data_IF_361060155265
#
_entry.id   IF_361060155265
#
_cell.length_a   1.000
_cell.length_b   1.000
_cell.length_c   1.000
_cell.angle_alpha   90.00
_cell.angle_beta   90.00
_cell.angle_gamma   90.00
#
_symmetry.space_group_name_H-M   'P 1'
#
loop_
_entity.id
_entity.type
_entity.pdbx_description
1 polymer ?
#
# COMPACT_ATOMS: atom_id res chain seq x y z
N UNK A 1 -30.85 5.38 -45.93
CA UNK A 1 -30.52 4.47 -44.84
C UNK A 1 -30.03 4.96 -43.41
N UNK A 2 -29.59 6.79 -43.33
CA UNK A 2 -29.48 6.91 -42.01
C UNK A 2 -30.17 7.34 -40.88
N UNK A 3 -31.96 6.85 -41.29
CA UNK A 3 -33.02 6.75 -40.89
C UNK A 3 -32.86 5.48 -39.47
N UNK A 4 -33.03 4.04 -39.91
CA UNK A 4 -33.59 3.28 -38.99
C UNK A 4 -31.94 3.12 -38.50
N UNK A 5 -30.55 3.68 -38.74
CA UNK A 5 -29.34 3.61 -37.74
C UNK A 5 -29.66 4.55 -36.82
N UNK A 6 -30.33 5.99 -37.20
CA UNK A 6 -30.42 6.95 -36.27
C UNK A 6 -31.50 6.67 -35.13
N UNK A 7 -32.81 5.86 -35.56
CA UNK A 7 -33.70 5.73 -35.04
C UNK A 7 -33.28 4.25 -33.40
N UNK A 8 -32.29 3.59 -34.57
CA UNK A 8 -31.91 2.52 -33.25
C UNK A 8 -30.97 3.57 -32.15
N UNK A 9 -30.47 4.00 -32.91
CA UNK A 9 -29.07 4.41 -31.57
C UNK A 9 -29.78 5.30 -30.81
N UNK A 10 -31.31 6.08 -31.13
CA UNK A 10 -31.56 7.04 -30.19
C UNK A 10 -32.66 5.76 -28.90
N UNK A 11 -33.22 5.05 -29.65
CA UNK A 11 -33.69 3.54 -28.99
C UNK A 11 -33.11 3.79 -27.89
N UNK A 12 -31.76 3.30 -28.03
CA UNK A 12 -30.53 2.77 -27.11
C UNK A 12 -30.25 4.09 -25.85
N UNK A 13 -30.13 5.21 -26.49
CA UNK A 13 -29.88 5.99 -25.61
C UNK A 13 -30.18 6.42 -24.08
N UNK A 14 -31.86 6.54 -24.22
CA UNK A 14 -32.73 6.82 -22.81
C UNK A 14 -32.22 5.48 -21.91
N UNK A 15 -32.44 4.03 -22.48
CA UNK A 15 -32.18 3.09 -21.57
C UNK A 15 -31.06 3.02 -20.99
N UNK A 16 -29.83 3.33 -21.97
CA UNK A 16 -28.96 3.45 -21.32
C UNK A 16 -28.41 4.31 -20.40
N UNK A 17 -28.91 5.63 -20.50
CA UNK A 17 -28.72 6.70 -19.49
C UNK A 17 -29.41 6.63 -18.36
N UNK A 18 -30.89 5.92 -18.70
CA UNK A 18 -31.01 5.65 -17.24
C UNK A 18 -30.44 4.33 -16.56
N UNK A 19 -30.24 3.08 -17.13
CA UNK A 19 -29.46 2.11 -16.57
C UNK A 19 -28.19 2.55 -16.16
N UNK A 20 -27.31 3.65 -16.30
CA UNK A 20 -26.16 3.94 -16.33
C UNK A 20 -26.30 5.23 -14.78
N UNK A 21 -27.40 5.68 -14.72
CA UNK A 21 -27.94 6.76 -13.53
C UNK A 21 -27.99 5.95 -12.54
N UNK A 22 -28.94 4.30 -12.79
CA UNK A 22 -29.42 3.70 -12.16
C UNK A 22 -28.47 2.83 -11.12
N UNK A 23 -27.55 2.15 -11.80
CA UNK A 23 -26.74 1.53 -11.46
C UNK A 23 -26.10 2.00 -10.77
N UNK A 24 -25.38 2.77 -11.25
CA UNK A 24 -24.32 4.10 -10.64
C UNK A 24 -24.51 4.81 -9.61
N UNK A 25 -25.98 4.78 -9.39
CA UNK A 25 -26.48 5.77 -7.93
C UNK A 25 -26.71 4.35 -6.88
N UNK A 26 -26.82 3.62 -7.16
CA UNK A 26 -27.19 1.62 -6.29
C UNK A 26 -25.61 1.19 -5.77
N UNK A 27 -24.86 1.27 -6.76
CA UNK A 27 -23.28 0.93 -6.40
C UNK A 27 -22.74 1.86 -5.80
N UNK A 28 -23.06 2.88 -5.60
CA UNK A 28 -22.45 4.41 -5.38
C UNK A 28 -23.24 4.38 -3.63
N UNK A 29 -23.86 4.27 -3.84
CA UNK A 29 -25.04 3.87 -2.20
C UNK A 29 -24.44 2.86 -1.26
N UNK A 30 -24.62 1.76 -2.03
CA UNK A 30 -23.44 0.83 -1.33
C UNK A 30 -21.99 0.49 -0.69
N UNK A 31 -21.33 1.28 -1.97
CA UNK A 31 -19.86 1.51 -1.59
C UNK A 31 -19.75 2.70 -0.36
N UNK A 32 -21.27 3.57 0.01
CA UNK A 32 -21.18 4.67 0.83
C UNK A 32 -21.56 3.62 2.20
N UNK A 33 -22.75 3.09 2.28
CA UNK A 33 -23.48 2.20 3.46
C UNK A 33 -22.11 1.29 4.02
N UNK A 34 -20.80 0.77 2.82
CA UNK A 34 -19.79 0.05 3.27
C UNK A 34 -19.00 0.50 4.43
N UNK A 35 -18.29 2.07 3.77
CA UNK A 35 -17.17 2.69 3.60
C UNK A 35 -18.06 3.83 5.23
N UNK A 36 -18.67 3.77 5.09
CA UNK A 36 -19.59 5.19 6.36
C UNK A 36 -19.27 4.53 7.46
N UNK A 37 -19.38 3.31 7.91
CA UNK A 37 -18.87 2.54 9.42
C UNK A 37 -17.47 2.84 9.72
N UNK A 38 -16.30 3.06 8.45
CA UNK A 38 -15.17 3.23 8.96
C UNK A 38 -15.10 4.89 8.97
N UNK A 39 -15.12 5.48 8.32
CA UNK A 39 -15.18 7.49 8.25
C UNK A 39 -16.07 8.12 9.10
N UNK A 40 -16.93 7.68 9.64
CA UNK A 40 -18.22 8.62 10.18
C UNK A 40 -17.92 8.54 11.51
N UNK A 41 -18.16 9.09 12.38
CA UNK A 41 -18.09 9.55 13.98
C UNK A 41 -16.40 9.26 14.29
N UNK A 42 -15.79 9.60 13.62
CA UNK A 42 -13.72 9.17 14.02
C UNK A 42 -13.38 10.82 13.65
N UNK A 43 -14.02 11.99 13.65
CA UNK A 43 -12.78 13.29 13.67
C UNK A 43 -12.60 13.76 12.27
N UNK A 44 -13.17 12.88 11.06
CA UNK A 44 -12.40 13.67 9.96
C UNK A 44 -13.63 14.71 9.07
N UNK A 45 -13.43 15.82 8.79
CA UNK A 45 -13.60 16.54 8.66
C UNK A 45 -14.52 16.21 7.17
N UNK A 46 -16.20 16.60 7.21
CA UNK A 46 -17.07 16.30 6.59
C UNK A 46 -15.95 16.53 4.43
N UNK A 47 -15.51 17.57 4.45
CA UNK A 47 -15.05 17.62 3.05
C UNK A 47 -13.89 16.46 2.77
N UNK A 48 -13.05 16.26 3.66
CA UNK A 48 -12.73 14.97 3.40
C UNK A 48 -13.42 13.86 3.12
N UNK A 49 -14.28 13.50 3.59
CA UNK A 49 -15.33 12.50 3.43
C UNK A 49 -16.03 12.46 1.93
N UNK A 50 -16.41 13.60 1.69
CA UNK A 50 -17.21 14.01 0.53
C UNK A 50 -16.09 13.79 -0.61
N UNK A 51 -14.95 14.60 -0.49
CA UNK A 51 -13.45 14.02 -1.61
C UNK A 51 -13.35 12.64 -1.99
N UNK A 52 -13.19 11.68 -0.52
CA UNK A 52 -13.46 10.38 -0.58
C UNK A 52 -14.51 9.79 -1.74
N UNK A 53 -15.42 10.02 -1.50
CA UNK A 53 -16.70 9.21 -2.64
C UNK A 53 -16.44 10.24 -3.75
N UNK A 54 -16.30 11.53 -3.77
CA UNK A 54 -15.80 11.76 -5.42
C UNK A 54 -15.06 10.94 -6.13
N UNK A 55 -13.59 10.26 -5.05
CA UNK A 55 -12.97 9.92 -6.06
C UNK A 55 -13.12 8.51 -5.90
N UNK A 56 -14.07 7.73 -5.47
CA UNK A 56 -14.45 6.51 -5.85
C UNK A 56 -15.65 6.40 -7.03
N UNK A 57 -16.13 7.83 -7.59
CA UNK A 57 -16.91 7.76 -8.75
C UNK A 57 -16.47 6.77 -9.65
N UNK A 58 -15.33 7.38 -10.51
CA UNK A 58 -14.79 7.06 -11.42
C UNK A 58 -14.65 5.34 -11.56
N UNK A 59 -14.27 4.86 -9.93
CA UNK A 59 -14.40 2.98 -10.00
C UNK A 59 -16.00 2.60 -10.79
N UNK A 60 -16.57 2.82 -9.69
CA UNK A 60 -18.56 2.75 -9.40
C UNK A 60 -18.49 3.08 -11.96
N UNK A 61 -18.65 4.26 -12.01
CA UNK A 61 -18.81 4.13 -13.84
C UNK A 61 -17.89 3.46 -14.39
N UNK A 62 -16.66 2.98 -14.38
CA UNK A 62 -15.90 2.26 -14.89
C UNK A 62 -16.56 0.39 -15.16
N UNK A 63 -17.28 -0.19 -13.53
CA UNK A 63 -17.64 -1.10 -13.78
C UNK A 63 -19.40 -1.35 -14.40
N UNK A 64 -19.92 0.27 -14.40
CA UNK A 64 -21.04 0.10 -14.81
C UNK A 64 -21.87 0.57 -15.97
N UNK A 65 -20.69 1.35 -16.29
CA UNK A 65 -20.82 1.26 -18.39
C UNK A 65 -21.38 0.10 -18.90
N UNK A 66 -20.73 -1.07 -19.25
CA UNK A 66 -20.71 -2.08 -19.54
C UNK A 66 -22.11 -2.87 -18.95
N UNK A 67 -22.54 -2.87 -18.11
CA UNK A 67 -23.69 -3.33 -17.19
C UNK A 67 -24.48 -2.33 -18.28
N UNK A 68 -24.75 -1.54 -18.00
CA UNK A 68 -25.96 -0.28 -18.70
C UNK A 68 -26.00 -0.84 -20.14
N UNK A 69 -24.92 -0.64 -20.82
CA UNK A 69 -25.07 -1.48 -22.04
C UNK A 69 -26.01 -2.58 -22.51
N UNK A 70 -25.28 -3.53 -21.49
CA UNK A 70 -26.45 -4.53 -21.58
C UNK A 70 -27.64 -4.40 -21.64
N UNK A 71 -28.06 -3.41 -20.50
CA UNK A 71 -29.72 -3.55 -20.56
C UNK A 71 -30.16 -2.57 -21.29
N UNK A 72 -29.03 -1.58 -21.99
CA UNK A 72 -30.05 -0.60 -22.86
C UNK A 72 -30.15 -1.58 -24.07
N UNK A 73 -29.37 -2.53 -24.46
CA UNK A 73 -29.20 -3.20 -25.80
C UNK A 73 -30.45 -4.05 -25.66
N UNK A 74 -31.00 -4.99 -23.81
CA UNK A 74 -31.85 -5.88 -24.26
C UNK A 74 -33.35 -5.12 -24.35
N UNK A 75 -33.58 -4.02 -23.28
CA UNK A 75 -34.35 -3.46 -23.51
C UNK A 75 -34.89 -2.71 -25.06
N UNK A 76 -33.88 -2.33 -25.54
CA UNK A 76 -34.25 -1.69 -26.74
C UNK A 76 -34.77 -2.96 -28.06
N UNK A 77 -33.81 -3.65 -27.87
CA UNK A 77 -34.78 -4.79 -28.91
C UNK A 77 -35.91 -5.50 -28.61
N UNK A 78 -35.80 -5.65 -27.29
CA UNK A 78 -37.02 -6.09 -26.51
C UNK A 78 -38.65 -5.28 -26.87
N UNK A 79 -38.28 -3.67 -27.20
CA UNK A 79 -39.18 -2.77 -27.26
C UNK A 79 -39.73 -2.84 -28.79
N UNK A 80 -38.51 -3.25 -29.60
CA UNK A 80 -38.73 -3.17 -31.17
C UNK A 80 -39.39 -4.80 -31.43
N UNK A 81 -39.30 -5.88 -30.74
CA UNK A 81 -39.74 -7.24 -30.86
C UNK A 81 -41.26 -7.03 -30.41
N UNK A 82 -41.45 -6.54 -29.25
CA UNK A 82 -43.10 -6.39 -28.93
C UNK A 82 -43.67 -5.78 -29.41
N UNK A 83 -42.56 -4.42 -29.96
CA UNK A 83 -44.21 -3.87 -31.47
C UNK A 83 -43.72 -4.14 -32.79
N UNK A 84 -43.87 -5.35 -32.61
CA UNK A 84 -43.78 -6.31 -33.85
C UNK A 84 -42.82 -5.24 -34.81
N UNK A 85 -41.96 -4.35 -35.29
CA UNK A 85 -41.28 -3.41 -36.00
C UNK A 85 -40.50 -4.49 -36.69
N UNK A 86 -39.45 -5.59 -35.82
CA UNK A 86 -38.70 -6.25 -36.59
C UNK A 86 -39.19 -7.06 -37.43
N UNK A 87 -40.34 -7.88 -37.56
CA UNK A 87 -41.02 -8.62 -38.23
C UNK A 87 -42.12 -7.41 -39.31
N UNK A 88 -42.49 -6.12 -39.35
CA UNK A 88 -42.67 -5.39 -40.22
C UNK A 88 -41.60 -5.47 -40.95
N UNK A 89 -40.58 -5.13 -41.23
CA UNK A 89 -39.41 -4.95 -41.40
C UNK A 89 -38.67 -6.08 -42.70
N UNK A 90 -38.75 -7.34 -42.03
CA UNK A 90 -38.48 -8.34 -42.70
C UNK A 90 -38.52 -8.78 -43.84
N UNK A 91 -40.09 -8.46 -44.17
CA UNK A 91 -40.79 -8.37 -45.89
C UNK A 91 -40.47 -7.24 -46.57
N UNK A 92 -40.20 -6.34 -45.98
CA UNK A 92 -39.59 -5.57 -47.44
C UNK A 92 -37.62 -5.45 -47.68
N UNK A 93 -37.70 -6.72 -47.49
CA UNK A 93 -35.88 -7.24 -47.73
C UNK A 93 -35.08 -6.28 -46.93
N UNK A 94 -35.25 -6.03 -45.64
CA UNK A 94 -34.20 -5.55 -44.65
C UNK A 94 -33.36 -6.48 -43.81
N UNK A 95 -32.32 -6.91 -44.39
CA UNK A 95 -31.75 -7.86 -43.58
C UNK A 95 -31.60 -7.52 -42.10
N UNK A 96 -31.83 -8.67 -41.05
CA UNK A 96 -31.48 -8.46 -39.38
C UNK A 96 -30.12 -8.18 -39.25
N UNK A 97 -29.56 -8.25 -39.57
CA UNK A 97 -28.05 -7.93 -39.58
C UNK A 97 -27.85 -6.33 -39.71
N UNK A 98 -28.97 -5.37 -40.45
CA UNK A 98 -28.79 -4.59 -40.78
C UNK A 98 -29.67 -3.44 -39.56
N UNK A 99 -30.32 -4.30 -38.46
CA UNK A 99 -31.22 -3.64 -37.34
C UNK A 99 -29.58 -3.45 -36.05
N UNK A 100 -28.89 -4.79 -36.10
CA UNK A 100 -27.81 -5.06 -35.48
C UNK A 100 -26.46 -3.97 -35.63
N UNK A 101 -26.19 -3.58 -36.84
CA UNK A 101 -24.57 -2.91 -37.21
C UNK A 101 -24.31 -1.74 -36.04
N UNK A 102 -25.74 -1.09 -36.10
CA UNK A 102 -25.93 0.49 -35.41
C UNK A 102 -25.31 0.00 -34.02
N UNK A 103 -25.67 -1.13 -33.50
CA UNK A 103 -25.47 -0.79 -31.68
C UNK A 103 -24.05 -1.56 -31.98
N UNK A 104 -23.81 -2.48 -33.02
CA UNK A 104 -22.17 -2.72 -32.88
C UNK A 104 -21.30 -2.25 -33.02
N UNK A 105 -21.41 -1.06 -34.09
CA UNK A 105 -20.60 0.54 -34.07
C UNK A 105 -21.06 1.59 -32.60
N UNK A 106 -21.83 1.37 -32.31
CA UNK A 106 -22.39 2.07 -30.75
C UNK A 106 -21.29 1.35 -29.53
N UNK A 107 -21.33 -0.05 -29.43
CA UNK A 107 -20.34 -0.50 -28.82
C UNK A 107 -19.12 -1.02 -28.91
N UNK A 108 -18.56 -0.91 -30.05
CA UNK A 108 -17.59 -0.40 -30.91
C UNK A 108 -17.11 1.46 -29.76
N UNK A 109 -17.55 2.16 -30.60
CA UNK A 109 -17.03 3.22 -30.05
C UNK A 109 -17.31 3.87 -28.33
N UNK A 110 -18.50 2.92 -27.66
CA UNK A 110 -18.35 3.03 -25.98
C UNK A 110 -17.61 2.12 -25.85
N UNK A 111 -16.87 1.24 -26.48
CA UNK A 111 -15.62 0.47 -25.86
C UNK A 111 -14.28 1.20 -26.45
N UNK A 112 -14.14 1.95 -26.68
CA UNK A 112 -12.75 2.75 -27.36
C UNK A 112 -13.25 3.99 -26.46
N UNK A 113 -14.05 4.65 -25.58
CA UNK A 113 -14.33 5.49 -24.85
C UNK A 113 -13.75 5.11 -23.52
N UNK A 114 -14.45 3.48 -23.26
CA UNK A 114 -14.14 2.86 -21.75
C UNK A 114 -12.65 2.34 -21.41
N UNK A 115 -12.13 2.61 -22.87
CA UNK A 115 -10.60 1.66 -22.70
C UNK A 115 -9.80 3.31 -22.54
N UNK A 116 -10.09 4.09 -23.08
CA UNK A 116 -9.34 5.63 -22.79
C UNK A 116 -10.10 5.89 -21.37
N UNK A 117 -10.88 6.13 -20.89
CA UNK A 117 -11.27 6.18 -19.53
C UNK A 117 -10.73 5.25 -18.65
N UNK A 118 -10.71 3.72 -18.33
CA UNK A 118 -9.86 2.88 -17.81
C UNK A 118 -8.18 3.20 -17.73
N UNK A 119 -7.72 3.75 -18.78
CA UNK A 119 -6.48 4.20 -18.62
C UNK A 119 -6.01 5.36 -18.34
N UNK A 120 -6.59 6.75 -18.48
CA UNK A 120 -6.63 7.79 -18.26
C UNK A 120 -6.86 8.05 -16.81
N UNK A 121 -8.47 7.80 -16.65
CA UNK A 121 -9.21 8.69 -15.49
C UNK A 121 -9.21 8.08 -14.07
N UNK A 122 -9.27 6.32 -14.77
CA UNK A 122 -9.32 5.62 -13.62
C UNK A 122 -8.50 5.35 -12.42
N UNK A 123 -7.17 4.91 -13.19
CA UNK A 123 -5.94 5.04 -11.90
C UNK A 123 -5.44 6.23 -12.00
N UNK A 124 -5.89 7.75 -11.90
CA UNK A 124 -5.20 8.79 -11.42
C UNK A 124 -6.23 8.53 -10.32
N UNK A 125 -7.86 8.52 -10.57
CA UNK A 125 -8.88 8.78 -9.41
C UNK A 125 -7.95 7.43 -8.19
N UNK A 126 -7.69 6.38 -8.78
CA UNK A 126 -7.42 5.76 -7.56
C UNK A 126 -5.87 5.96 -7.01
N UNK A 127 -5.38 6.30 -7.96
CA UNK A 127 -4.03 6.97 -6.78
C UNK A 127 -4.39 8.17 -6.03
N UNK A 128 -5.18 8.97 -6.52
CA UNK A 128 -5.82 10.56 -5.66
C UNK A 128 -6.36 10.10 -4.06
N UNK A 129 -7.71 8.59 -4.49
CA UNK A 129 -7.70 8.11 -3.53
C UNK A 129 -6.89 6.65 -2.41
N UNK A 130 -6.28 5.85 -2.90
CA UNK A 130 -5.47 5.38 -2.04
C UNK A 130 -4.05 7.12 -1.18
N UNK A 131 -3.49 7.84 -1.86
CA UNK A 131 -2.85 8.48 -1.00
C UNK A 131 -4.01 9.58 -0.08
N UNK A 132 -5.06 9.75 -0.55
CA UNK A 132 -5.82 10.39 0.51
C UNK A 132 -6.43 9.15 1.86
N UNK A 133 -6.06 8.31 1.55
CA UNK A 133 -6.30 6.94 2.42
C UNK A 133 -5.55 6.76 3.37
N UNK A 134 -4.01 7.37 3.11
CA UNK A 134 -2.91 6.63 3.46
C UNK A 134 -2.90 8.48 4.51
N UNK A 135 -3.02 9.29 4.00
CA UNK A 135 -3.34 11.42 4.46
C UNK A 135 -4.24 10.21 5.61
N UNK A 136 -5.31 10.45 5.45
CA UNK A 136 -6.58 9.89 6.21
C UNK A 136 -5.71 9.07 7.95
N UNK A 137 -5.06 8.13 7.82
CA UNK A 137 -4.97 6.86 8.30
C UNK A 137 -3.54 7.73 8.91
N UNK A 138 -2.63 8.17 8.68
CA UNK A 138 -1.59 8.74 9.43
C UNK A 138 -2.41 9.66 10.30
N UNK A 139 -3.29 10.66 10.48
CA UNK A 139 -3.72 11.74 10.78
C UNK A 139 -4.67 11.34 12.14
N UNK A 140 -5.15 9.63 11.46
CA UNK A 140 -5.79 9.36 13.21
C UNK A 140 -5.78 7.62 13.11
N UNK A 141 -4.84 7.15 13.10
CA UNK A 141 -4.56 5.93 13.44
C UNK A 141 -5.63 5.10 14.83
N UNK A 142 -6.19 5.83 15.07
CA UNK A 142 -7.44 4.91 15.86
C UNK A 142 -8.38 4.93 15.29
N UNK A 143 -8.41 5.28 13.95
CA UNK A 143 -9.39 4.62 12.29
C UNK A 143 -9.49 3.02 12.59
N UNK A 144 -8.59 2.53 12.46
CA UNK A 144 -8.03 1.15 12.46
C UNK A 144 -8.32 0.28 13.20
N UNK A 145 -8.45 1.19 14.66
CA UNK A 145 -8.87 0.02 16.04
C UNK A 145 -10.42 -0.02 15.88
N UNK A 146 -10.67 -1.22 16.35
CA UNK A 146 -12.24 -1.55 16.70
C UNK A 146 -12.04 -2.05 18.33
N UNK A 147 -13.20 -1.26 18.94
CA UNK A 147 -13.25 -1.30 20.59
C UNK A 147 -13.32 -2.93 20.99
N UNK A 148 -13.15 -3.08 22.16
CA UNK A 148 -13.57 -4.47 22.70
C UNK A 148 -13.06 -5.36 21.88
N UNK A 149 -12.68 -5.71 20.81
CA UNK A 149 -11.68 -6.32 19.43
C UNK A 149 -9.91 -6.56 19.82
N UNK A 150 -9.70 -7.33 19.61
CA UNK A 150 -8.15 -7.79 19.05
C UNK A 150 -8.13 -7.40 17.54
N UNK A 151 -7.22 -6.21 17.72
CA UNK A 151 -6.73 -5.80 16.56
C UNK A 151 -5.56 -6.43 16.17
N UNK A 152 -5.20 -6.73 15.01
CA UNK A 152 -3.86 -6.88 14.14
C UNK A 152 -3.25 -5.89 13.37
N UNK A 153 -2.03 -5.40 15.08
CA UNK A 153 -0.87 -4.23 14.20
C UNK A 153 -0.55 -4.82 13.39
N UNK A 154 0.04 -5.52 13.77
CA UNK A 154 1.36 -6.40 12.76
C UNK A 154 1.07 -7.93 12.48
N UNK A 155 0.49 -8.28 11.22
CA UNK A 155 0.33 -10.14 11.39
C UNK A 155 1.04 -10.89 11.90
N UNK A 156 0.79 -11.88 12.64
CA UNK A 156 1.22 -12.52 13.37
C UNK A 156 2.57 -12.15 14.41
N UNK A 157 2.85 -10.91 14.90
CA UNK A 157 3.69 -10.26 15.42
C UNK A 157 2.92 -9.46 17.01
N UNK A 158 2.14 -8.32 15.99
CA UNK A 158 1.79 -7.55 17.39
C UNK A 158 -0.21 -7.70 16.95
N UNK A 159 -0.63 -7.69 18.66
CA UNK A 159 -1.94 -7.40 18.56
C UNK A 159 -2.69 -6.63 19.65
N UNK A 160 -3.61 -5.46 19.66
CA UNK A 160 -3.72 -4.25 20.52
C UNK A 160 -5.81 -4.58 20.90
N UNK A 161 -5.79 -5.14 22.10
CA UNK A 161 -7.33 -4.63 22.35
C UNK A 161 -7.32 -3.75 23.29
N UNK A 162 -8.04 -2.68 23.05
CA UNK A 162 -8.83 -1.70 23.81
C UNK A 162 -10.40 -1.36 24.28
N UNK A 163 -10.35 -1.55 25.49
CA UNK A 163 -11.81 -0.97 25.59
C UNK A 163 -12.65 -0.51 25.49
N UNK A 164 -12.04 0.87 25.32
CA UNK A 164 -12.57 2.07 24.79
C UNK A 164 -11.15 3.23 23.93
N UNK A 165 -12.09 3.17 22.59
CA UNK A 165 -11.14 4.12 21.98
C UNK A 165 -12.12 5.32 21.44
N UNK A 166 -11.10 6.33 22.39
CA UNK A 166 -11.25 7.78 21.72
C UNK A 166 -11.07 8.31 20.71
N UNK A 167 -11.41 7.95 19.18
CA UNK A 167 -11.79 8.34 18.02
C UNK A 167 -10.62 9.83 17.78
N UNK A 168 -11.31 10.71 18.72
CA UNK A 168 -11.14 12.30 18.77
C UNK A 168 -9.20 12.78 18.96
N UNK A 169 -9.12 11.91 20.23
CA UNK A 169 -8.16 12.62 20.91
C UNK A 169 -7.09 11.26 20.86
N UNK A 170 -7.30 10.24 20.13
CA UNK A 170 -5.96 9.19 20.27
C UNK A 170 -5.90 8.66 21.75
N UNK A 171 -6.57 9.03 22.23
CA UNK A 171 -6.86 7.82 23.99
C UNK A 171 -7.44 6.68 24.01
N UNK A 172 -6.67 5.70 24.60
CA UNK A 172 -7.09 4.71 24.47
C UNK A 172 -7.51 3.82 26.10
N UNK A 173 -8.47 3.15 26.21
CA UNK A 173 -8.48 2.93 27.71
C UNK A 173 -8.44 1.22 27.70
N UNK A 174 -8.06 0.70 28.73
CA UNK A 174 -7.96 -0.57 29.14
C UNK A 174 -7.52 -1.50 28.07
N UNK A 175 -5.98 -1.08 27.56
CA UNK A 175 -5.00 -1.57 26.43
C UNK A 175 -4.53 -3.06 27.32
N UNK A 176 -4.98 -3.93 26.34
CA UNK A 176 -4.13 -5.13 26.16
C UNK A 176 -3.32 -5.54 25.04
N UNK A 177 -1.96 -5.29 25.27
CA UNK A 177 -0.97 -5.58 24.23
C UNK A 177 -0.31 -6.58 24.26
N UNK A 178 -0.60 -7.88 23.17
CA UNK A 178 0.07 -8.85 22.78
C UNK A 178 1.30 -8.83 21.53
N UNK A 179 2.49 -9.10 22.18
CA UNK A 179 3.83 -8.96 21.50
C UNK A 179 3.77 -10.40 21.40
N UNK A 180 4.16 -11.45 20.29
CA UNK A 180 4.46 -12.26 19.82
C UNK A 180 5.61 -12.77 19.09
N UNK A 181 6.00 -10.83 18.59
CA UNK A 181 7.17 -11.21 17.81
C UNK A 181 8.41 -11.54 17.81
N UNK A 182 8.89 -12.04 18.97
CA UNK A 182 9.50 -12.98 19.50
C UNK A 182 9.08 -14.29 20.10
N UNK A 183 9.62 -15.57 18.94
CA UNK A 183 9.24 -17.14 19.10
C UNK A 183 9.74 -17.58 21.03
N UNK A 184 10.92 -16.93 21.16
CA UNK A 184 11.19 -17.84 22.48
C UNK A 184 10.43 -16.80 23.57
N UNK A 185 10.13 -15.44 23.47
CA UNK A 185 9.41 -15.07 24.34
C UNK A 185 7.98 -14.10 24.02
N UNK A 186 7.07 -14.60 25.18
CA UNK A 186 5.68 -14.05 24.73
C UNK A 186 5.52 -13.00 25.61
N UNK A 187 5.23 -11.49 25.44
CA UNK A 187 4.69 -10.75 26.45
C UNK A 187 3.64 -9.99 26.09
N UNK A 188 2.92 -10.08 27.09
CA UNK A 188 1.49 -9.70 27.61
C UNK A 188 1.77 -8.33 27.95
N UNK A 189 1.21 -7.19 27.72
CA UNK A 189 1.61 -5.09 28.10
C UNK A 189 0.15 -5.59 29.05
N UNK A 190 -0.24 -5.10 29.74
CA UNK A 190 -1.91 -4.28 30.59
C UNK A 190 -1.30 -2.95 30.91
N UNK A 191 -2.12 -1.59 30.23
CA UNK A 191 -2.36 -0.56 31.08
C UNK A 191 -3.60 -0.10 31.50
N UNK A 192 -3.76 0.56 31.88
CA UNK A 192 -4.99 0.92 32.31
C UNK A 192 -5.64 2.14 31.24
N UNK A 193 -4.73 3.40 30.72
CA UNK A 193 -4.71 3.96 29.23
C UNK A 193 -3.94 4.07 28.57
N UNK A 194 -3.87 4.50 27.36
CA UNK A 194 -2.48 4.54 26.56
C UNK A 194 -2.75 5.92 25.80
N UNK A 195 -1.98 6.21 24.75
CA UNK A 195 -2.39 7.15 23.59
C UNK A 195 -1.46 6.42 22.45
N UNK A 196 -1.60 6.51 21.95
CA UNK A 196 -1.22 6.29 20.11
C UNK A 196 -1.12 7.47 19.25
N UNK A 197 -0.25 7.36 18.39
CA UNK A 197 0.45 7.97 17.76
C UNK A 197 1.59 7.63 16.59
N UNK A 198 1.22 8.28 15.31
CA UNK A 198 2.29 7.61 14.69
C UNK A 198 3.86 8.04 14.94
N UNK A 199 4.96 7.74 15.37
CA UNK A 199 6.25 8.39 15.13
C UNK A 199 6.41 9.48 13.79
N UNK A 200 7.51 10.35 13.81
CA UNK A 200 7.53 11.19 13.03
C UNK A 200 8.22 10.66 11.43
N UNK A 201 8.97 9.29 11.58
CA UNK A 201 9.07 8.13 10.85
C UNK A 201 8.03 7.93 9.67
N UNK A 202 6.99 8.24 10.17
CA UNK A 202 5.74 7.55 9.50
C UNK A 202 5.29 6.19 9.47
N UNK A 203 6.26 5.26 9.83
CA UNK A 203 6.43 3.74 9.73
C UNK A 203 5.85 3.06 11.23
N UNK A 204 6.38 3.75 12.56
CA UNK A 204 6.42 3.00 13.83
C UNK A 204 5.24 3.83 14.57
N UNK A 205 4.69 2.97 15.34
CA UNK A 205 3.50 3.17 16.08
C UNK A 205 3.94 3.72 17.38
N UNK A 206 4.25 4.75 17.95
CA UNK A 206 4.35 5.35 19.56
C UNK A 206 2.64 5.06 20.19
N UNK A 207 3.02 4.26 21.15
CA UNK A 207 2.02 3.99 22.58
C UNK A 207 2.72 4.52 23.71
N UNK A 208 2.37 5.65 24.15
CA UNK A 208 2.11 6.45 25.63
C UNK A 208 1.52 5.24 26.40
N UNK A 209 1.86 4.29 27.16
CA UNK A 209 0.84 3.56 27.98
C UNK A 209 1.23 4.04 29.67
N UNK A 210 0.26 3.93 30.27
CA UNK A 210 -0.04 4.58 31.96
C UNK A 210 -0.45 3.91 32.37
N UNK A 211 0.12 3.36 33.84
CA UNK A 211 -0.33 2.68 34.49
C UNK A 211 -0.14 1.62 34.55
N UNK A 212 0.15 0.30 34.19
CA UNK A 212 0.66 -0.73 33.57
C UNK A 212 0.87 -1.67 34.12
N UNK A 213 1.14 -3.35 32.99
CA UNK A 213 2.37 -4.07 33.91
C UNK A 213 2.11 -5.04 32.63
N UNK A 214 3.50 -5.32 32.60
CA UNK A 214 4.27 -6.31 31.35
C UNK A 214 4.45 -7.53 31.94
N UNK A 215 3.80 -8.58 31.44
CA UNK A 215 3.88 -10.28 32.27
C UNK A 215 5.22 -10.95 30.32
N UNK A 216 5.96 -11.20 30.81
CA UNK A 216 6.72 -12.13 30.23
C UNK A 216 6.92 -13.31 30.35
N UNK A 217 6.63 -14.19 29.62
CA UNK A 217 6.88 -16.10 29.62
C UNK A 217 7.99 -16.46 28.72
N UNK A 218 8.90 -16.95 29.23
CA UNK A 218 10.30 -17.30 28.04
C UNK A 218 9.27 -19.28 27.82
N UNK A 219 9.92 -19.39 26.56
CA UNK A 219 9.13 -20.98 25.58
C UNK A 219 10.26 -21.48 26.18
N UNK A 220 11.22 -21.73 26.66
CA UNK A 220 12.10 -23.19 27.11
C UNK A 220 11.68 -23.17 29.08
N UNK A 221 11.06 -22.07 29.73
CA UNK A 221 10.72 -22.05 31.07
C UNK A 221 9.21 -21.67 31.24
N UNK A 222 7.94 -22.51 30.53
CA UNK A 222 6.56 -21.84 30.60
C UNK A 222 6.33 -21.44 32.32
N UNK A 223 7.07 -22.15 33.19
CA UNK A 223 6.48 -22.26 34.72
C UNK A 223 7.17 -20.72 35.41
N UNK A 224 8.27 -20.03 34.89
CA UNK A 224 8.57 -18.59 35.09
C UNK A 224 8.04 -17.77 34.32
N UNK A 225 7.44 -17.09 34.81
CA UNK A 225 6.65 -15.69 34.75
C UNK A 225 7.78 -14.27 35.50
N UNK A 226 7.51 -13.84 34.48
CA UNK A 226 7.96 -12.47 34.66
C UNK A 226 7.45 -11.14 34.64
N UNK A 227 7.03 -10.38 35.73
CA UNK A 227 6.06 -9.24 35.77
C UNK A 227 6.99 -8.08 36.10
N UNK A 228 6.77 -7.25 35.07
CA UNK A 228 7.05 -5.67 35.43
C UNK A 228 6.10 -4.81 35.40
N UNK A 229 6.01 -3.94 36.44
CA UNK A 229 4.56 -2.66 36.86
C UNK A 229 5.81 -1.55 35.94
N UNK A 230 4.30 -0.39 35.80
CA UNK A 230 5.25 0.90 35.33
C UNK A 230 4.61 1.67 35.82
N UNK A 231 4.57 3.05 35.98
CA UNK A 231 3.68 3.92 35.52
C UNK A 231 3.07 4.65 34.44
N UNK A 232 4.35 4.56 33.91
CA UNK A 232 4.21 5.21 32.34
C UNK A 232 5.30 4.69 31.30
N UNK A 233 4.91 3.83 30.71
CA UNK A 233 5.97 3.39 29.46
C UNK A 233 5.50 3.78 27.68
N UNK A 234 7.01 3.67 27.30
CA UNK A 234 6.70 4.12 25.56
C UNK A 234 6.88 2.92 24.89
N UNK A 235 6.24 2.31 24.28
CA UNK A 235 6.15 1.32 23.50
C UNK A 235 6.36 1.70 21.98
N UNK A 236 7.53 1.50 21.68
CA UNK A 236 6.91 1.47 20.01
C UNK A 236 7.25 0.57 19.21
N UNK A 237 6.33 -0.13 18.03
CA UNK A 237 6.06 -0.68 17.41
C UNK A 237 6.62 -0.32 15.92
N UNK A 238 7.73 -1.53 15.69
CA UNK A 238 8.59 -0.57 14.90
C UNK A 238 7.48 -1.26 13.35
N UNK A 239 7.74 -0.98 12.06
CA UNK A 239 7.47 -1.66 10.68
C UNK A 239 6.22 -2.25 10.77
N UNK A 240 5.15 -0.76 11.26
CA UNK A 240 3.89 -1.13 11.40
C UNK A 240 3.23 -1.05 10.30
N UNK A 241 3.43 -2.02 9.20
CA UNK A 241 3.03 -2.45 7.90
C UNK A 241 1.62 -2.44 7.93
N UNK A 242 0.62 -1.73 8.33
CA UNK A 242 -0.99 -1.25 8.49
C UNK A 242 -1.44 -2.28 6.91
N UNK A 243 -2.12 -3.18 7.19
CA UNK A 243 -2.35 -3.87 5.82
C UNK A 243 -2.97 -3.70 4.63
N UNK A 244 -2.82 -2.65 4.08
CA UNK A 244 -2.54 -1.34 2.62
C UNK A 244 -1.99 -0.35 2.26
N UNK A 245 -0.93 -0.03 3.31
CA UNK A 245 -0.34 1.42 3.42
C UNK A 245 1.26 1.32 2.96
N UNK A 246 1.60 0.99 2.70
CA UNK A 246 3.16 1.32 2.02
C UNK A 246 3.16 2.61 1.97
N UNK A 247 4.65 3.24 2.57
CA UNK A 247 4.96 4.65 2.22
C UNK A 247 4.79 5.08 0.74
N UNK A 248 3.82 6.30 0.29
CA UNK A 248 3.78 7.17 -0.57
C UNK A 248 4.96 7.84 -0.16
N UNK A 249 5.98 7.74 -0.19
CA UNK A 249 7.14 8.82 -0.42
C UNK A 249 6.41 9.29 -2.00
N UNK A 250 6.54 10.75 -2.17
CA UNK A 250 5.90 11.51 -3.25
C UNK A 250 7.10 11.31 -4.19
N UNK A 251 7.48 10.20 -4.61
CA UNK A 251 7.81 9.72 -5.71
C UNK A 251 7.11 8.77 -6.47
N UNK A 252 6.78 8.42 -7.97
CA UNK A 252 6.15 7.40 -8.21
C UNK A 252 6.30 6.24 -8.54
N UNK A 253 7.37 5.87 -7.47
CA UNK A 253 7.65 4.70 -6.96
C UNK A 253 6.98 3.33 -6.66
N UNK A 254 5.53 3.57 -6.18
CA UNK A 254 4.80 2.64 -5.25
C UNK A 254 3.11 2.86 -6.12
N UNK A 255 2.96 2.96 -6.74
CA UNK A 255 1.51 2.70 -7.78
C UNK A 255 1.57 1.42 -7.74
N UNK A 256 0.34 1.20 -6.96
CA UNK A 256 -0.17 -0.58 -7.04
C UNK A 256 -0.58 -0.40 -8.41
N UNK A 257 -1.19 -2.51 -8.86
CA UNK A 257 -1.49 -2.38 -9.92
C UNK A 257 -2.44 -1.73 -11.01
N UNK A 258 -3.40 -1.10 -9.75
CA UNK A 258 -4.83 -0.33 -10.06
C UNK A 258 -4.65 1.19 -10.62
N UNK A 259 -3.61 1.51 -9.84
CA UNK A 259 -3.09 3.16 -9.89
C UNK A 259 -2.40 3.62 -11.15
N UNK A 260 -1.76 2.51 -11.68
CA UNK A 260 -1.14 2.25 -13.28
C UNK A 260 -1.87 2.55 -14.66
N UNK A 261 -1.17 3.25 -15.45
CA UNK A 261 -1.94 3.11 -16.91
C UNK A 261 -1.41 1.91 -17.63
N UNK A 262 -1.98 1.52 -18.66
CA UNK A 262 -0.89 1.13 -19.26
C UNK A 262 0.12 1.08 -19.69
N UNK A 263 0.61 2.35 -20.22
CA UNK A 263 2.31 2.91 -20.52
C UNK A 263 2.31 2.55 -19.57
N UNK A 264 2.33 3.20 -18.29
CA UNK A 264 3.18 2.86 -17.04
C UNK A 264 3.06 1.63 -16.42
N UNK A 265 2.59 0.53 -17.11
CA UNK A 265 2.78 -1.06 -16.62
C UNK A 265 3.21 -1.64 -17.75
N UNK A 266 3.07 -1.27 -18.53
CA UNK A 266 4.45 -1.83 -19.65
C UNK A 266 6.25 -1.53 -19.35
N UNK A 267 5.55 -0.43 -19.58
CA UNK A 267 7.36 0.58 -18.67
C UNK A 267 7.90 -0.53 -17.49
N UNK A 268 7.33 -0.78 -16.56
CA UNK A 268 7.07 -1.73 -15.42
C UNK A 268 7.57 -2.99 -15.75
N UNK A 269 6.78 -4.00 -16.91
CA UNK A 269 6.57 -5.14 -16.84
C UNK A 269 8.04 -5.54 -18.15
N UNK A 270 9.11 -4.24 -18.76
CA UNK A 270 9.53 -4.39 -19.51
C UNK A 270 11.18 -3.89 -18.27
N UNK A 271 11.22 -2.94 -17.50
CA UNK A 271 12.06 -2.49 -16.21
C UNK A 271 12.31 -4.44 -15.69
N UNK A 272 11.02 -4.88 -15.17
CA UNK A 272 11.05 -6.47 -14.45
C UNK A 272 11.78 -6.99 -15.53
N UNK A 273 11.41 -7.42 -16.50
CA UNK A 273 12.27 -8.57 -17.61
C UNK A 273 13.19 -8.37 -17.45
N UNK A 274 13.71 -6.96 -18.15
CA UNK A 274 15.42 -6.44 -18.14
C UNK A 274 16.05 -7.23 -16.43
N UNK A 275 15.55 -6.84 -15.36
CA UNK A 275 16.06 -7.10 -13.94
C UNK A 275 15.92 -8.63 -14.09
N UNK A 276 15.13 -9.58 -13.98
CA UNK A 276 15.31 -10.70 -14.56
C UNK A 276 16.32 -11.26 -15.28
N UNK A 277 16.23 -11.05 -16.07
CA UNK A 277 17.15 -11.30 -17.15
C UNK A 277 18.70 -11.02 -16.85
N UNK A 278 19.09 -9.79 -15.69
CA UNK A 278 20.03 -9.50 -15.31
C UNK A 278 20.43 -10.66 -14.16
N UNK A 279 19.62 -10.73 -13.30
CA UNK A 279 19.74 -12.07 -12.17
C UNK A 279 19.97 -12.83 -12.58
N UNK A 280 19.30 -13.57 -13.71
CA UNK A 280 19.58 -14.71 -14.35
C UNK A 280 20.86 -15.14 -14.53
N UNK A 281 21.59 -13.52 -15.63
CA UNK A 281 22.21 -14.09 -15.88
C UNK A 281 23.85 -14.35 -14.56
N UNK A 282 23.90 -13.05 -13.77
CA UNK A 282 24.60 -13.50 -12.33
C UNK A 282 24.19 -14.62 -11.71
N UNK A 283 23.11 -15.22 -12.01
CA UNK A 283 23.04 -16.55 -11.11
C UNK A 283 23.52 -17.36 -11.97
N UNK A 284 23.98 -17.52 -13.40
CA UNK A 284 24.36 -18.80 -14.22
C UNK A 284 26.10 -18.22 -14.19
N UNK A 285 25.97 -17.30 -14.07
CA UNK A 285 28.32 -17.02 -13.87
C UNK A 285 28.29 -17.27 -12.50
N UNK A 286 27.87 -16.96 -11.47
CA UNK A 286 27.92 -18.05 -10.10
C UNK A 286 28.20 -19.08 -9.78
N UNK A 287 27.27 -19.92 -10.90
CA UNK A 287 27.18 -21.30 -11.22
C UNK A 287 28.19 -22.35 -11.68
N UNK A 288 28.77 -21.55 -12.63
CA UNK A 288 30.18 -21.86 -13.55
C UNK A 288 31.10 -21.89 -12.42
N UNK A 289 32.59 -23.09 -12.39
CA UNK A 289 33.69 -23.30 -11.51
C UNK A 289 34.31 -22.12 -11.88
N UNK A 290 35.03 -21.52 -10.72
CA UNK A 290 36.18 -20.25 -11.25
C UNK A 290 37.23 -20.95 -12.29
N UNK A 291 37.23 -19.82 -13.33
CA UNK A 291 38.38 -20.08 -14.50
C UNK A 291 39.52 -18.85 -13.20
N UNK A 292 40.51 -19.71 -13.86
CA UNK A 292 41.94 -19.20 -13.10
C UNK A 292 42.27 -18.10 -13.95
N UNK A 293 41.76 -17.42 -15.12
CA UNK A 293 42.08 -16.25 -15.61
C UNK A 293 41.11 -15.36 -16.11
N UNK A 294 40.08 -14.44 -15.06
CA UNK A 294 39.11 -13.95 -15.67
C UNK A 294 39.67 -12.30 -14.98
N UNK A 295 39.88 -11.66 -15.55
CA UNK A 295 39.95 -9.94 -15.25
C UNK A 295 38.69 -9.17 -14.04
N UNK A 296 38.87 -8.63 -13.40
CA UNK A 296 37.92 -8.17 -12.83
C UNK A 296 36.36 -7.84 -13.38
N UNK A 297 35.66 -8.68 -12.89
CA UNK A 297 33.96 -8.54 -13.14
C UNK A 297 33.90 -8.10 -14.65
N UNK A 298 33.61 -8.57 -15.45
CA UNK A 298 33.44 -7.51 -16.85
C UNK A 298 32.25 -7.26 -17.00
N UNK A 299 31.99 -6.05 -17.54
CA UNK A 299 31.33 -4.52 -17.50
C UNK A 299 29.27 -5.29 -17.29
N UNK A 300 28.48 -4.59 -16.48
CA UNK A 300 26.96 -4.83 -16.57
C UNK A 300 26.73 -5.30 -17.67
N UNK A 301 25.73 -6.66 -17.22
CA UNK A 301 25.36 -6.78 -18.68
C UNK A 301 24.38 -5.72 -19.17
N UNK A 302 24.29 -5.67 -20.86
CA UNK A 302 23.93 -4.76 -21.36
C UNK A 302 22.41 -4.40 -21.44
N UNK A 303 21.73 -3.84 -20.45
CA UNK A 303 20.36 -3.62 -20.97
C UNK A 303 19.84 -3.46 -22.20
N UNK A 304 18.80 -4.00 -22.34
CA UNK A 304 17.47 -4.06 -23.89
C UNK A 304 17.68 -2.99 -24.37
N UNK A 305 18.29 -2.45 -25.01
CA UNK A 305 17.89 -0.64 -25.53
C UNK A 305 16.45 -0.53 -26.02
N UNK A 306 15.53 -1.69 -26.50
CA UNK A 306 14.78 -1.17 -27.10
C UNK A 306 13.63 -1.75 -26.56
N UNK A 307 12.43 -0.81 -26.32
CA UNK A 307 10.91 -1.38 -25.98
C UNK A 307 10.58 -2.17 -26.84
N UNK A 308 10.06 -3.10 -26.69
CA UNK A 308 9.26 -4.18 -27.59
C UNK A 308 8.11 -3.32 -28.42
N UNK A 309 7.87 -3.70 -29.59
CA UNK A 309 6.95 -3.10 -30.62
C UNK A 309 5.99 -3.88 -30.60
N UNK A 310 5.16 -4.33 -29.22
CA UNK A 310 3.89 -4.77 -29.26
C UNK A 310 2.35 -3.90 -29.18
N UNK A 311 1.12 -4.14 -29.32
CA UNK A 311 0.01 -3.60 -29.30
C UNK A 311 0.03 -2.57 -28.52
N UNK A 312 0.26 -2.56 -27.04
CA UNK A 312 0.53 -1.95 -26.30
C UNK A 312 1.90 -0.85 -26.67
N UNK A 313 2.70 -1.01 -27.36
CA UNK A 313 3.52 0.32 -27.61
C UNK A 313 2.91 1.82 -29.24
N UNK A 314 1.95 0.45 -29.70
CA UNK A 314 1.15 1.08 -30.81
C UNK A 314 0.11 2.22 -29.97
N UNK A 315 -0.38 1.38 -28.73
CA UNK A 315 -1.15 2.05 -28.18
C UNK A 315 -0.56 3.73 -27.89
N UNK A 316 0.57 3.47 -26.84
CA UNK A 316 1.18 4.20 -26.55
C UNK A 316 1.88 5.18 -27.32
N UNK A 317 2.23 4.96 -28.40
CA UNK A 317 2.49 5.75 -29.52
C UNK A 317 1.20 6.51 -30.22
N UNK A 318 0.22 5.83 -30.32
CA UNK A 318 -0.86 6.65 -30.47
C UNK A 318 -1.68 7.60 -29.89
N UNK A 319 -1.34 7.48 -28.29
CA UNK A 319 -1.75 8.15 -27.29
C UNK A 319 -1.32 9.37 -27.50
N UNK A 320 0.46 9.24 -27.74
CA UNK A 320 1.19 10.36 -27.55
C UNK A 320 1.06 11.36 -29.17
N UNK A 321 0.77 10.82 -29.94
CA UNK A 321 -0.05 11.21 -31.64
C UNK A 321 -1.16 12.48 -30.59
N UNK A 322 -2.44 11.96 -30.35
CA UNK A 322 -3.57 12.22 -29.92
C UNK A 322 -3.33 13.58 -28.98
N UNK A 323 -2.62 14.30 -28.46
CA UNK A 323 -2.03 15.21 -28.47
C UNK A 323 -3.16 16.14 -27.23
N UNK A 324 -3.23 15.61 -26.04
CA UNK A 324 -3.84 16.57 -24.59
C UNK A 324 -3.76 15.45 -23.64
N UNK A 325 -3.18 14.08 -23.68
CA UNK A 325 -3.10 12.90 -23.04
C UNK A 325 -1.85 12.92 -22.38
N UNK A 326 -1.40 13.37 -20.89
CA UNK A 326 -0.15 13.40 -20.36
C UNK A 326 0.18 11.91 -20.20
N UNK A 327 1.17 11.51 -20.99
CA UNK A 327 2.05 10.02 -20.52
C UNK A 327 2.20 10.28 -18.65
N UNK A 328 2.27 9.78 -18.24
CA UNK A 328 2.86 9.46 -17.08
C UNK A 328 3.50 9.09 -17.31
N UNK A 329 5.33 9.26 -16.25
CA UNK A 329 6.41 8.89 -16.26
C UNK A 329 5.93 7.82 -15.55
N UNK A 330 6.57 5.86 -15.60
CA UNK A 330 6.50 5.43 -14.26
C UNK A 330 8.05 5.50 -13.76
N UNK A 331 8.27 5.72 -12.54
CA UNK A 331 9.59 5.30 -11.94
C UNK A 331 10.80 4.96 -12.48
N UNK A 332 11.45 4.37 -12.04
CA UNK A 332 12.24 3.87 -12.34
C UNK A 332 12.69 2.35 -11.70
N UNK A 333 12.20 1.44 -11.72
CA UNK A 333 12.24 0.44 -10.89
C UNK A 333 13.98 0.06 -10.51
N UNK A 334 14.31 0.75 -9.52
CA UNK A 334 15.63 0.69 -8.90
C UNK A 334 15.57 -0.83 -8.50
N UNK A 335 15.59 -1.53 -8.61
CA UNK A 335 16.27 -2.97 -8.43
C UNK A 335 17.23 -3.01 -7.35
N UNK A 336 17.20 -2.93 -6.24
CA UNK A 336 18.40 -3.61 -5.25
C UNK A 336 18.68 -5.43 -5.80
N UNK A 337 19.12 -5.24 -6.92
CA UNK A 337 20.10 -6.28 -7.39
C UNK A 337 20.65 -6.88 -6.49
N UNK A 338 21.28 -8.44 -6.70
CA UNK A 338 22.05 -8.77 -5.41
C UNK A 338 23.64 -8.38 -5.22
N UNK A 339 24.07 -6.85 -5.97
CA UNK A 339 24.86 -6.35 -5.67
C UNK A 339 24.73 -5.26 -4.12
N UNK A 340 23.71 -5.30 -3.72
CA UNK A 340 23.05 -4.34 -2.52
C UNK A 340 23.86 -5.91 -1.29
N UNK A 341 24.11 -6.95 -1.75
CA UNK A 341 24.30 -7.62 -0.38
C UNK A 341 25.64 -7.67 -0.87
N UNK A 342 26.46 -7.82 -1.40
CA UNK A 342 27.93 -7.75 -1.47
C UNK A 342 28.68 -6.88 -1.45
N UNK A 343 28.17 -5.39 -0.82
CA UNK A 343 28.52 -4.35 -0.42
C UNK A 343 29.08 -4.24 1.07
N UNK A 344 29.21 -5.65 1.94
CA UNK A 344 29.53 -5.78 3.29
C UNK A 344 30.87 -6.23 2.75
N UNK A 345 31.48 -5.29 2.68
CA UNK A 345 32.86 -5.51 3.00
C UNK A 345 34.10 -5.59 4.10
N UNK A 346 33.60 -7.58 4.11
CA UNK A 346 34.67 -8.24 4.96
C UNK A 346 35.66 -8.44 5.24
N UNK A 347 36.47 -7.28 5.45
CA UNK A 347 38.06 -7.12 5.17
C UNK A 347 38.40 -6.37 6.31
N UNK A 348 39.41 -6.60 7.40
CA UNK A 348 39.82 -5.35 8.43
C UNK A 348 40.88 -4.78 7.92
N UNK A 349 40.18 -3.37 7.89
CA UNK A 349 41.07 -2.01 7.16
C UNK A 349 42.06 -2.21 8.43
N UNK A 350 43.66 -2.36 7.68
CA UNK A 350 44.77 -2.26 8.36
C UNK A 350 45.36 -0.85 8.28
N UNK A 351 45.37 -0.19 9.58
CA UNK A 351 45.72 1.44 9.13
C UNK A 351 47.57 1.55 8.92
N UNK A 352 47.69 1.69 8.32
CA UNK A 352 49.23 2.41 8.16
C UNK A 352 49.35 3.53 6.99
N UNK A 353 49.31 4.49 8.38
CA UNK A 353 49.49 5.88 7.92
C UNK A 353 50.96 6.19 6.68
N UNK A 354 51.13 6.94 5.96
CA UNK A 354 52.08 7.76 5.22
C UNK A 354 52.45 9.07 6.00
N UNK A 355 53.13 9.49 6.76
CA UNK A 355 54.15 10.60 7.09
C UNK A 355 53.98 11.82 5.69
N UNK A 356 53.59 12.89 7.51
CA UNK A 356 54.55 13.84 7.13
C UNK A 356 53.97 15.28 6.74
N UNK A 357 53.65 15.87 8.36
CA UNK A 357 53.99 17.50 8.97
C UNK A 357 54.62 17.25 10.11
N UNK A 358 56.05 18.00 10.32
CA UNK A 358 56.52 17.94 11.61
C UNK A 358 56.27 19.28 12.07
N UNK A 359 56.41 19.87 13.60
CA UNK A 359 55.96 19.79 14.81
C UNK A 359 55.83 21.58 15.07
N UNK A 360 54.42 22.29 15.79
CA UNK A 360 54.85 23.23 16.65
C UNK A 360 54.40 22.99 18.14
N UNK A 361 55.41 22.83 18.98
CA UNK A 361 55.41 23.06 20.43
C UNK A 361 54.07 23.00 21.89
N UNK A 362 54.04 21.77 22.40
CA UNK A 362 53.65 21.84 24.01
C UNK A 362 53.58 23.35 24.37
N UNK A 363 52.86 23.53 24.93
CA UNK A 363 52.93 23.76 26.55
C UNK A 363 50.92 23.77 26.88
N UNK A 364 51.10 23.81 28.66
CA UNK A 364 50.32 23.78 29.49
C UNK A 364 49.02 23.08 29.75
N UNK A 365 48.94 22.21 30.66
CA UNK A 365 47.63 21.71 32.16
C UNK A 365 47.87 20.46 32.28
N UNK A 366 48.92 19.77 32.73
CA UNK A 366 48.85 18.93 33.55
C UNK A 366 48.72 19.87 35.00
N UNK A 367 47.63 19.48 35.61
CA UNK A 367 48.16 20.00 37.48
C UNK A 367 46.71 19.51 38.28
N UNK A 368 46.58 18.63 39.19
CA UNK A 368 45.64 18.21 39.99
C UNK A 368 45.08 17.09 39.63
N UNK A 369 45.48 15.62 40.00
CA UNK A 369 45.17 14.66 40.38
C UNK A 369 46.34 13.98 41.87
N UNK A 370 45.71 14.32 43.17
CA UNK A 370 46.48 13.90 44.06
C UNK A 370 45.41 14.13 45.27
N UNK A 371 44.72 13.31 45.65
CA UNK A 371 44.24 12.52 47.29
C UNK A 371 43.23 11.68 47.19
N UNK A 372 43.50 10.69 47.89
CA UNK A 372 42.63 9.64 48.07
C UNK A 372 42.57 9.76 50.06
N UNK A 373 41.46 9.29 50.73
CA UNK A 373 41.98 8.37 51.09
C UNK A 373 40.48 7.29 51.40
N UNK A 374 40.56 6.53 51.95
CA UNK A 374 39.98 5.25 51.91
C UNK A 374 38.02 5.05 52.88
N UNK A 375 37.73 4.00 52.63
CA UNK A 375 36.15 3.25 52.76
C UNK A 375 36.09 3.14 54.54
N UNK A 376 34.50 3.14 54.41
CA UNK A 376 33.66 2.46 55.54
C UNK A 376 32.41 2.10 54.35
N UNK A 377 31.74 0.53 54.77
CA UNK A 377 31.86 -0.16 55.65
C UNK A 377 30.31 -0.57 55.55
N UNK A 378 29.71 -1.90 55.37
CA UNK A 378 28.50 -2.58 55.66
C UNK A 378 27.05 -2.20 54.55
N UNK A 379 26.36 -2.86 54.24
CA UNK A 379 25.58 -4.01 54.99
C UNK A 379 24.71 -4.32 54.08
N UNK A 380 24.87 -5.77 53.25
CA UNK A 380 23.63 -6.73 52.94
C UNK A 380 22.88 -7.68 53.81
N UNK A 381 21.79 -7.19 53.77
CA UNK A 381 20.87 -8.01 53.89
C UNK A 381 19.77 -9.17 53.03
N UNK A 382 20.73 -10.21 54.01
CA UNK A 382 19.89 -11.62 52.95
C UNK A 382 18.88 -12.10 54.63
N UNK A 383 17.68 -12.30 53.98
CA UNK A 383 16.50 -12.65 54.78
C UNK A 383 16.46 -13.97 54.43
N UNK A 384 16.39 -15.31 55.27
CA UNK A 384 16.47 -16.33 54.85
C UNK A 384 15.51 -17.28 56.29
N UNK A 385 14.61 -17.92 56.56
CA UNK A 385 14.12 -19.06 57.20
C UNK A 385 13.66 -18.23 58.27
N UNK A 386 11.80 -18.97 58.45
CA UNK A 386 11.12 -18.62 59.84
C UNK A 386 10.23 -20.02 59.65
N UNK A 387 10.46 -21.42 59.84
CA UNK A 387 9.71 -22.46 59.68
C UNK A 387 9.32 -22.21 61.34
N UNK A 388 8.16 -22.81 61.31
CA UNK A 388 6.95 -22.80 63.12
C UNK A 388 6.07 -23.78 62.42
N UNK A 389 5.95 -25.17 63.09
CA UNK A 389 4.64 -25.76 63.30
C UNK A 389 4.29 -25.09 64.31
N UNK A 390 2.72 -25.67 64.22
CA UNK A 390 1.88 -25.81 65.55
C UNK A 390 0.44 -26.52 64.97
#
# INVERSE_FOLDING_TARGET
MKIISRYVVREHAGPFAFALVALTSLMLLNFISRQMGELVGKGLPWKVIGQFFMLSIPFTVALTVPMSVLVAVLYAYTRLASENEVTARKPNGVSPWRLVTPAIIGGVFMSIGLLAFNDQVLPRANHELSTLQSDISQARPTLLLKEQVINSIAEGKFYLKAGKVDQAGGRLLEVVIYNLADAMRRRTIYADSGHIAFASNRKDLLLDLFHGQMQEVATDKPTQLNRLFFKQDRYRIRDVQTGGFKETETTEANKGDREMGVCEMQKRLWLAQNQYDMDLQEYRDAKQPPKPTMPPRSAPPRVRSNEPHGLGWAYCALLKRVGGVKSAHAADVRGAGLHAVAAQDTTPKKKADSAAVAPAQDTALRDKAAARPGPPGGRVEKVAAGTKAR
#
